data_IF_101927968545
#
_entry.id   IF_101927968545
#
_cell.length_a   1.000
_cell.length_b   1.000
_cell.length_c   1.000
_cell.angle_alpha   90.00
_cell.angle_beta   90.00
_cell.angle_gamma   90.00
#
_symmetry.space_group_name_H-M   'P 1'
#
loop_
_entity.id
_entity.type
_entity.pdbx_description
1 polymer ?
#
# COMPACT_ATOMS: atom_id res chain seq x y z
N UNK A 1 42.74 34.41 5.13
CA UNK A 1 41.96 33.63 3.83
C UNK A 1 41.59 32.24 3.91
N UNK A 2 41.73 31.21 5.33
CA UNK A 2 42.10 30.68 5.25
C UNK A 2 40.40 29.66 5.92
N UNK A 3 40.01 30.59 6.57
CA UNK A 3 38.48 30.40 7.35
C UNK A 3 37.36 30.10 6.49
N UNK A 4 37.39 31.11 5.26
CA UNK A 4 36.43 31.28 4.37
C UNK A 4 36.55 30.07 3.03
N UNK A 5 37.82 29.92 3.16
CA UNK A 5 37.61 28.48 2.15
C UNK A 5 36.81 27.45 2.76
N UNK A 6 37.42 27.09 4.02
CA UNK A 6 36.35 26.16 4.82
C UNK A 6 35.85 25.95 4.85
N UNK A 7 34.19 26.91 4.94
CA UNK A 7 33.26 27.30 5.13
C UNK A 7 32.22 26.91 4.03
N UNK A 8 33.09 27.60 2.57
CA UNK A 8 32.37 27.10 1.27
C UNK A 8 32.99 25.61 0.44
N UNK A 9 33.28 24.85 1.29
CA UNK A 9 33.75 23.40 1.06
C UNK A 9 33.39 22.69 1.83
N UNK A 10 32.58 22.92 2.84
CA UNK A 10 31.44 22.27 3.97
C UNK A 10 30.22 22.17 3.70
N UNK A 11 29.61 23.90 3.37
CA UNK A 11 28.82 24.09 2.78
C UNK A 11 28.24 22.52 1.66
N UNK A 12 28.57 22.50 0.77
CA UNK A 12 28.20 21.93 -0.65
C UNK A 12 28.19 19.85 -0.27
N UNK A 13 29.01 19.64 0.65
CA UNK A 13 29.07 18.20 1.58
C UNK A 13 27.94 18.21 1.85
N UNK A 14 27.60 19.36 3.09
CA UNK A 14 26.61 18.83 3.97
C UNK A 14 25.38 18.71 3.16
N UNK A 15 24.71 19.30 1.87
CA UNK A 15 23.84 19.44 0.92
C UNK A 15 23.76 18.33 0.32
N UNK A 16 24.54 17.46 -0.09
CA UNK A 16 25.05 16.03 -0.68
C UNK A 16 24.68 14.89 0.28
N UNK A 17 25.42 14.72 1.37
CA UNK A 17 24.69 13.79 2.21
C UNK A 17 23.02 14.20 2.85
N UNK A 18 22.81 14.91 2.68
CA UNK A 18 21.21 15.24 2.79
C UNK A 18 20.15 14.79 1.95
N UNK A 19 20.76 14.74 0.47
CA UNK A 19 20.16 14.74 -0.48
C UNK A 19 20.24 12.90 -0.70
N UNK A 20 20.73 12.67 -0.04
CA UNK A 20 20.72 10.75 0.10
C UNK A 20 20.54 10.17 1.17
N UNK A 21 20.01 10.99 1.98
CA UNK A 21 19.29 10.69 3.39
C UNK A 21 17.83 10.92 3.23
N UNK A 22 16.65 12.05 2.14
CA UNK A 22 15.94 12.16 1.85
C UNK A 22 15.30 10.56 1.09
N UNK A 23 16.25 10.35 0.41
CA UNK A 23 15.62 8.98 -1.04
C UNK A 23 15.16 7.77 -0.29
N UNK A 24 15.53 7.70 1.19
CA UNK A 24 15.64 6.48 2.23
C UNK A 24 14.55 7.06 3.06
N UNK A 25 13.77 7.77 3.23
CA UNK A 25 12.26 7.83 3.97
C UNK A 25 11.80 6.93 4.12
N UNK A 26 11.22 6.36 5.21
CA UNK A 26 9.85 5.52 5.18
C UNK A 26 8.54 5.84 3.90
N UNK A 27 8.03 6.91 4.49
CA UNK A 27 7.18 7.30 3.44
C UNK A 27 7.42 7.27 1.94
N UNK A 28 8.47 8.20 1.04
CA UNK A 28 8.94 7.85 0.15
C UNK A 28 9.25 6.21 -0.54
N UNK A 29 9.42 4.93 0.24
CA UNK A 29 9.28 3.51 -0.24
C UNK A 29 7.84 2.98 0.42
N UNK A 30 6.81 3.81 0.29
CA UNK A 30 5.32 3.31 0.48
C UNK A 30 4.73 4.47 -0.14
N UNK A 31 5.49 5.44 -0.91
CA UNK A 31 4.29 6.08 -1.79
C UNK A 31 3.91 5.43 -2.91
N UNK A 32 2.04 5.46 -3.32
CA UNK A 32 1.95 4.74 -4.04
C UNK A 32 2.34 5.48 -6.17
N UNK A 33 2.25 4.76 -6.56
CA UNK A 33 1.95 4.88 -8.28
C UNK A 33 0.88 5.66 -8.35
N UNK A 34 0.86 6.97 -9.20
CA UNK A 34 -0.53 7.09 -9.84
C UNK A 34 -1.57 6.22 -10.75
N UNK A 35 -0.60 5.30 -11.51
CA UNK A 35 -1.40 4.33 -11.99
C UNK A 35 -2.70 3.87 -10.87
N UNK A 36 -2.46 3.63 -9.57
CA UNK A 36 -3.06 2.99 -8.92
C UNK A 36 -4.12 4.07 -8.01
N UNK A 37 -3.41 5.32 -7.86
CA UNK A 37 -4.62 6.29 -7.25
C UNK A 37 -5.18 6.49 -8.61
N UNK A 38 -5.30 6.71 -9.87
CA UNK A 38 -6.57 6.90 -10.96
C UNK A 38 -7.65 5.54 -10.83
N UNK A 39 -7.18 4.39 -10.06
CA UNK A 39 -8.22 3.21 -10.28
C UNK A 39 -8.64 3.37 -9.14
N UNK A 40 -8.89 3.94 -7.75
CA UNK A 40 -9.08 4.06 -6.83
C UNK A 40 -10.58 5.10 -6.91
N UNK A 41 -10.23 6.24 -7.68
CA UNK A 41 -10.95 7.31 -7.82
C UNK A 41 -12.41 6.53 -8.53
N UNK A 42 -12.20 5.62 -8.90
CA UNK A 42 -13.70 4.90 -9.11
C UNK A 42 -14.07 4.05 -8.07
N UNK A 43 -15.56 4.64 -7.84
CA UNK A 43 -15.93 3.93 -6.32
C UNK A 43 -16.65 2.67 -6.55
N UNK A 44 -16.49 2.29 -8.03
CA UNK A 44 -17.42 1.14 -8.27
C UNK A 44 -16.38 -0.13 -8.13
N UNK A 45 -14.85 0.30 -8.09
CA UNK A 45 -13.80 -0.67 -7.78
C UNK A 45 -12.76 -0.75 -6.65
N UNK A 46 -13.81 -0.19 -5.75
CA UNK A 46 -12.97 -0.14 -4.30
C UNK A 46 -14.20 -0.38 -2.88
N UNK A 47 -13.53 -1.35 -2.59
CA UNK A 47 -13.84 -1.98 -1.12
C UNK A 47 -13.11 -0.98 0.30
N UNK A 48 -13.70 -1.03 1.09
CA UNK A 48 -13.33 -0.78 2.54
C UNK A 48 -12.94 -2.14 3.39
N UNK A 49 -11.99 -2.18 4.61
CA UNK A 49 -11.95 -3.13 4.94
C UNK A 49 -12.70 -2.90 6.35
N UNK A 50 -13.23 -4.58 6.50
CA UNK A 50 -14.27 -4.42 7.55
C UNK A 50 -13.58 -4.25 9.26
N UNK A 51 -12.34 -4.81 9.35
CA UNK A 51 -11.21 -4.63 10.20
C UNK A 51 -10.17 -4.24 9.64
N UNK A 52 -9.54 -3.10 10.62
CA UNK A 52 -8.40 -2.60 10.45
C UNK A 52 -7.53 -2.59 11.75
N UNK A 53 -6.25 -3.23 11.62
CA UNK A 53 -5.25 -3.73 13.08
C UNK A 53 -3.83 -2.35 13.10
N UNK A 54 -3.87 -1.99 14.00
CA UNK A 54 -2.43 -0.86 13.82
C UNK A 54 -1.68 -0.97 15.22
N UNK A 55 -0.97 -1.91 15.56
CA UNK A 55 -0.18 -2.15 16.26
C UNK A 55 1.47 -2.11 15.91
N UNK A 56 1.85 -1.43 15.52
CA UNK A 56 3.33 -0.92 15.03
C UNK A 56 4.23 -1.47 15.73
N UNK A 57 4.09 -1.65 17.05
CA UNK A 57 5.04 -1.67 18.14
C UNK A 57 5.27 -3.45 18.32
N UNK A 58 4.06 -4.15 17.65
CA UNK A 58 4.61 -5.43 18.24
C UNK A 58 5.44 -6.17 16.69
N UNK A 59 5.71 -5.29 16.11
CA UNK A 59 6.79 -5.83 15.27
C UNK A 59 6.03 -6.19 13.75
N UNK A 60 6.63 -6.92 12.94
CA UNK A 60 6.44 -7.16 11.85
C UNK A 60 4.46 -7.67 11.80
N UNK A 61 4.44 -7.27 10.50
CA UNK A 61 2.81 -8.16 10.76
C UNK A 61 1.70 -7.87 11.09
N UNK A 62 2.23 -6.48 12.27
CA UNK A 62 1.07 -5.77 13.62
C UNK A 62 0.66 -4.66 12.51
N UNK A 63 0.17 -4.57 11.32
CA UNK A 63 -0.36 -3.67 10.48
C UNK A 63 -0.65 -3.47 9.71
N UNK A 64 -2.66 -4.14 9.84
CA UNK A 64 -2.87 -4.56 8.27
C UNK A 64 -4.55 -3.79 8.32
N UNK A 65 -5.30 -4.66 7.26
CA UNK A 65 -6.80 -4.51 7.15
C UNK A 65 -7.08 -5.35 6.73
N UNK A 66 -8.30 -6.17 6.66
CA UNK A 66 -9.48 -7.30 6.66
C UNK A 66 -10.42 -7.09 5.33
N UNK A 67 -10.20 -6.93 4.25
CA UNK A 67 -11.15 -6.80 3.31
C UNK A 67 -12.17 -8.06 2.53
N UNK A 68 -13.22 -7.86 2.60
CA UNK A 68 -14.18 -8.67 1.82
C UNK A 68 -14.47 -8.35 0.36
N UNK A 69 -14.04 -9.68 -0.32
CA UNK A 69 -13.74 -8.92 -1.95
C UNK A 69 -15.15 -9.72 -2.49
N UNK A 70 -15.94 -8.79 -2.84
CA UNK A 70 -17.19 -9.28 -3.36
C UNK A 70 -17.55 -10.43 -4.89
N UNK A 71 -17.90 -11.41 -4.62
CA UNK A 71 -18.29 -12.54 -5.75
C UNK A 71 -18.30 -12.25 -6.99
N UNK A 72 -17.53 -12.79 -8.03
CA UNK A 72 -17.40 -12.35 -9.38
C UNK A 72 -15.78 -10.81 -9.65
N UNK A 73 -15.54 -10.80 -8.32
CA UNK A 73 -14.07 -9.84 -8.38
C UNK A 73 -13.08 -10.12 -7.56
N UNK A 74 -11.95 -10.00 -8.15
CA UNK A 74 -10.45 -9.86 -7.76
C UNK A 74 -9.79 -9.12 -6.85
N UNK A 75 -9.47 -9.14 -6.35
CA UNK A 75 -8.71 -7.98 -5.37
C UNK A 75 -7.41 -7.71 -6.44
N UNK A 76 -6.62 -6.55 -6.49
CA UNK A 76 -5.40 -5.96 -6.80
C UNK A 76 -4.71 -6.33 -5.63
N UNK A 77 -3.51 -6.67 -6.27
CA UNK A 77 -2.23 -6.63 -5.34
C UNK A 77 -1.99 -5.96 -4.27
N UNK A 78 -2.24 -4.66 -4.51
CA UNK A 78 -1.97 -3.13 -3.33
C UNK A 78 -3.29 -2.90 -3.18
N UNK A 79 -2.87 -2.17 -1.58
CA UNK A 79 -3.77 -2.20 -1.03
C UNK A 79 -3.36 -0.12 -0.76
N UNK A 80 -4.26 0.61 -0.73
CA UNK A 80 -4.14 2.03 -0.45
C UNK A 80 -4.28 2.56 0.83
N UNK A 81 -3.63 3.40 1.65
CA UNK A 81 -4.09 4.68 2.53
C UNK A 81 -3.41 5.89 2.40
N UNK A 82 -4.98 6.19 2.78
CA UNK A 82 -4.79 7.71 2.44
C UNK A 82 -4.40 8.61 3.95
N UNK A 83 -3.41 9.50 4.44
CA UNK A 83 -3.23 10.20 5.06
C UNK A 83 -3.72 11.59 4.91
N UNK A 84 -4.47 12.31 5.47
CA UNK A 84 -4.29 13.72 5.06
C UNK A 84 -3.15 14.56 5.28
N UNK A 85 -3.10 15.20 4.30
CA UNK A 85 -1.79 15.90 3.86
C UNK A 85 -0.55 15.37 3.63
N UNK A 86 -0.69 14.26 3.14
CA UNK A 86 0.12 13.65 2.66
C UNK A 86 0.02 12.79 1.52
N UNK A 87 0.70 12.54 0.37
CA UNK A 87 0.38 11.88 -0.56
C UNK A 87 -0.30 10.08 -0.43
N UNK A 88 -0.78 9.35 -0.92
CA UNK A 88 -0.80 8.16 -0.33
C UNK A 88 -0.44 7.16 -0.67
N UNK A 89 -0.40 6.53 0.68
CA UNK A 89 0.66 5.21 0.96
C UNK A 89 0.13 3.79 0.05
N UNK A 90 1.19 2.82 -0.04
CA UNK A 90 0.27 1.68 -0.53
C UNK A 90 1.43 0.54 0.41
N UNK A 91 0.36 -0.38 0.18
CA UNK A 91 0.55 -1.53 1.09
C UNK A 91 0.57 -2.76 0.02
N UNK A 92 1.08 -3.97 0.83
CA UNK A 92 0.52 -4.87 -0.60
C UNK A 92 -1.05 -5.50 0.24
N UNK A 93 -1.29 -6.96 -0.92
CA UNK A 93 -2.40 -7.67 -0.31
C UNK A 93 -1.88 -9.34 -0.51
N UNK A 94 -2.67 -9.96 0.28
CA UNK A 94 -2.02 -11.10 0.98
C UNK A 94 -3.73 -11.98 1.23
N UNK A 95 -3.36 -12.99 0.24
CA UNK A 95 -4.64 -14.21 0.76
C UNK A 95 -4.76 -14.72 1.81
N UNK A 96 -4.03 -14.63 3.00
CA UNK A 96 -3.96 -15.24 4.08
C UNK A 96 -3.45 -14.40 5.42
N UNK A 97 -3.95 -14.74 6.29
CA UNK A 97 -4.43 -13.78 7.93
C UNK A 97 -2.49 -13.60 8.34
N UNK A 98 -2.19 -13.10 9.50
CA UNK A 98 -1.02 -12.81 9.94
C UNK A 98 -1.07 -14.38 10.99
N UNK A 99 -1.77 -14.97 11.03
CA UNK A 99 -1.90 -16.11 11.91
C UNK A 99 -1.39 -17.32 10.64
N UNK A 100 -1.41 -17.16 9.34
CA UNK A 100 -1.35 -17.46 7.96
C UNK A 100 -2.35 -18.52 7.54
N UNK A 101 -3.78 -18.36 8.17
CA UNK A 101 -5.03 -18.83 8.12
C UNK A 101 -5.58 -18.03 6.48
N UNK A 102 -5.47 -19.15 5.46
CA UNK A 102 -6.99 -18.61 4.26
C UNK A 102 -8.34 -18.18 4.80
N UNK A 103 -8.69 -17.58 4.54
CA UNK A 103 -10.16 -17.03 5.36
C UNK A 103 -11.07 -16.85 4.06
N UNK A 104 -12.28 -17.60 3.52
CA UNK A 104 -12.92 -17.58 2.41
C UNK A 104 -13.38 -15.91 1.82
N UNK A 105 -13.30 -15.65 0.83
CA UNK A 105 -13.40 -14.59 0.25
C UNK A 105 -12.65 -13.36 0.74
N UNK A 106 -12.11 -13.73 1.74
CA UNK A 106 -11.06 -12.27 2.32
C UNK A 106 -9.71 -12.19 2.27
N UNK A 107 -9.27 -11.00 2.26
CA UNK A 107 -7.84 -10.62 1.74
C UNK A 107 -7.25 -9.72 2.40
N UNK A 108 -5.95 -9.63 2.95
CA UNK A 108 -5.20 -8.64 3.91
C UNK A 108 -4.42 -7.73 3.52
N UNK A 109 -4.59 -6.31 3.47
CA UNK A 109 -4.32 -5.20 3.20
C UNK A 109 -2.97 -5.09 4.21
N UNK A 110 -1.37 -5.52 3.24
CA UNK A 110 -0.58 -5.50 4.39
C UNK A 110 0.35 -3.90 4.60
N UNK A 111 0.44 -3.30 5.51
CA UNK A 111 1.71 -2.10 5.88
C UNK A 111 2.49 -2.23 6.13
N UNK A 112 3.48 -1.20 5.81
CA UNK A 112 4.92 -1.52 6.10
C UNK A 112 4.63 -0.86 7.40
N UNK A 113 5.30 -1.54 8.79
CA UNK A 113 5.32 -1.12 9.80
C UNK A 113 6.43 -0.46 10.02
N UNK A 114 7.58 0.17 9.18
CA UNK A 114 8.28 1.30 9.36
C UNK A 114 7.51 2.30 8.99
N UNK A 115 6.80 2.55 8.32
CA UNK A 115 5.91 3.44 7.57
C UNK A 115 5.27 4.06 8.76
N UNK A 116 4.46 3.04 8.87
CA UNK A 116 3.12 3.17 10.39
C UNK A 116 4.04 4.39 11.57
N UNK A 117 5.13 2.96 11.75
CA UNK A 117 5.96 4.17 13.30
C UNK A 117 6.28 5.23 12.85
N UNK A 118 7.02 5.94 11.50
CA UNK A 118 7.24 7.11 11.13
C UNK A 118 6.03 7.74 11.16
N UNK A 119 4.63 7.28 10.96
CA UNK A 119 3.50 8.28 10.90
C UNK A 119 3.17 8.49 12.40
N UNK A 120 3.43 7.64 13.08
CA UNK A 120 3.40 7.50 14.68
C UNK A 120 4.14 8.43 14.97
N UNK A 121 5.19 8.92 15.01
CA UNK A 121 6.05 9.84 15.31
C UNK A 121 5.59 11.65 14.34
N UNK A 122 4.67 11.34 13.81
CA UNK A 122 3.68 12.33 13.29
C UNK A 122 2.42 13.02 13.62
N UNK A 123 2.19 11.74 14.93
CA UNK A 123 1.22 12.27 15.15
C UNK A 123 0.02 11.58 14.52
N UNK A 124 0.23 10.93 13.36
CA UNK A 124 -1.21 10.09 12.46
C UNK A 124 -1.11 9.37 12.37
N UNK A 125 -1.02 8.33 13.83
CA UNK A 125 -1.54 7.02 13.75
C UNK A 125 -2.86 6.79 13.64
N UNK A 126 -3.81 7.93 14.18
CA UNK A 126 -5.44 7.43 14.41
C UNK A 126 -5.67 8.20 12.90
N UNK A 127 -4.81 8.20 11.81
CA UNK A 127 -5.75 7.95 10.74
C UNK A 127 -5.66 7.04 9.96
N UNK A 128 -4.42 6.11 10.51
CA UNK A 128 -4.34 4.43 9.96
C UNK A 128 -4.94 3.77 10.88
N UNK A 129 -6.22 4.03 11.87
CA UNK A 129 -6.88 3.20 12.66
C UNK A 129 -8.09 3.02 11.83
N UNK A 130 -8.59 4.51 11.05
CA UNK A 130 -10.45 4.38 10.18
C UNK A 130 -9.85 3.69 9.33
N UNK A 131 -10.64 2.99 9.08
CA UNK A 131 -11.04 1.82 7.75
C UNK A 131 -11.54 2.91 6.54
N UNK A 132 -12.13 3.79 6.58
CA UNK A 132 -12.42 4.75 5.85
C UNK A 132 -11.04 5.54 4.73
N UNK A 133 -10.07 5.49 5.50
CA UNK A 133 -8.60 5.76 4.93
C UNK A 133 -7.87 4.70 4.24
N UNK A 134 -8.06 3.19 4.42
CA UNK A 134 -8.40 1.97 3.87
C UNK A 134 -9.27 1.71 2.26
N UNK A 135 -8.12 1.92 0.90
CA UNK A 135 -9.04 1.70 -0.03
C UNK A 135 -8.11 0.15 -0.15
N UNK A 136 -9.29 -0.96 -1.19
CA UNK A 136 -8.69 -1.78 -2.15
C UNK A 136 -9.30 -1.94 -3.06
N UNK A 137 -8.37 -2.05 -4.68
CA UNK A 137 -9.55 -2.01 -5.51
C UNK A 137 -9.42 -3.55 -6.12
N UNK A 138 -10.75 -3.46 -6.53
CA UNK A 138 -11.05 -4.76 -7.11
C UNK A 138 -11.13 -5.05 -8.20
N UNK A 139 -10.75 -5.67 -9.70
CA UNK A 139 -11.24 -5.91 -11.04
C UNK A 139 -12.27 -7.12 -11.06
N UNK A 140 -13.19 -6.66 -12.03
CA UNK A 140 -14.15 -7.47 -12.10
C UNK A 140 -13.69 -8.81 -13.19
N UNK A 141 -13.60 -10.25 -12.40
CA UNK A 141 -13.58 -11.46 -13.51
C UNK A 141 -14.23 -11.41 -14.81
N UNK A 142 -13.52 -11.10 -15.84
CA UNK A 142 -13.85 -11.51 -17.16
C UNK A 142 -14.09 -13.14 -17.17
N UNK A 143 -15.56 -13.73 -17.18
CA UNK A 143 -15.57 -14.33 -17.85
C UNK A 143 -15.07 -15.32 -18.78
N UNK A 144 -14.43 -16.07 -18.95
CA UNK A 144 -13.03 -17.02 -20.02
C UNK A 144 -14.50 -17.85 -20.61
N UNK A 145 -15.52 -17.55 -21.12
CA UNK A 145 -15.71 -17.70 -22.34
C UNK A 145 -15.47 -18.69 -22.78
N UNK A 146 -15.38 -19.96 -22.71
CA UNK A 146 -14.76 -21.01 -23.14
C UNK A 146 -15.28 -21.16 -24.74
N UNK A 147 -14.79 -20.60 -25.63
CA UNK A 147 -15.33 -20.54 -27.08
C UNK A 147 -14.69 -22.11 -27.53
N UNK A 148 -16.04 -22.78 -27.74
CA UNK A 148 -16.32 -23.71 -28.34
C UNK A 148 -15.06 -24.44 -29.34
N UNK A 149 -13.81 -25.37 -28.74
CA UNK A 149 -13.10 -26.08 -29.79
C UNK A 149 -13.30 -27.39 -29.54
N UNK A 150 -14.79 -27.44 -30.56
CA UNK A 150 -15.49 -28.67 -31.42
C UNK A 150 -14.76 -28.66 -32.70
N UNK A 151 -13.41 -29.09 -32.47
CA UNK A 151 -12.75 -29.50 -33.89
C UNK A 151 -13.82 -30.99 -34.03
N UNK A 152 -15.02 -31.00 -34.94
CA UNK A 152 -15.37 -31.97 -35.59
C UNK A 152 -14.28 -32.51 -36.43
N UNK A 153 -13.57 -33.78 -36.50
CA UNK A 153 -12.61 -34.43 -37.08
C UNK A 153 -13.84 -35.32 -38.46
N UNK A 154 -14.37 -35.40 -39.46
CA UNK A 154 -14.94 -35.99 -40.48
C UNK A 154 -13.65 -36.92 -41.09
N UNK A 155 -13.90 -38.07 -41.30
CA UNK A 155 -12.90 -39.15 -41.99
C UNK A 155 -11.87 -39.70 -41.51
#
# INVERSE_FOLDING_TARGET
MSLVLAVLICLPLGLFVAKKLQARTPGVVSACPDSVLEQIENPANVVHPEKVVVEPWQGRHNVFATFKVPDGYKASDTVVVTVKGSHPYCGIVMPYSPSGMSIDQRVFGWFRTRTALWLFTKGQLSQLEQPANWKLVILKESKQTNFLKTDEHPL
#
